data_IF_279665497606
#
_entry.id   IF_279665497606
#
_cell.length_a   1.000
_cell.length_b   1.000
_cell.length_c   1.000
_cell.angle_alpha   90.00
_cell.angle_beta   90.00
_cell.angle_gamma   90.00
#
_symmetry.space_group_name_H-M   'P 1'
#
loop_
_entity.id
_entity.type
_entity.pdbx_description
1 polymer ?
#
# COMPACT_ATOMS: atom_id res chain seq x y z
N UNK A 1 -10.15 -26.37 -9.48
CA UNK A 1 -10.25 -26.47 -7.95
C UNK A 1 -10.62 -25.19 -7.28
N UNK A 2 -10.06 -24.01 -7.43
CA UNK A 2 -11.01 -22.79 -6.67
C UNK A 2 -12.24 -22.61 -6.93
N UNK A 3 -12.87 -22.76 -8.25
CA UNK A 3 -14.47 -22.32 -8.82
C UNK A 3 -14.99 -23.76 -8.47
N UNK A 4 -14.52 -24.99 -8.49
CA UNK A 4 -15.36 -26.29 -7.92
C UNK A 4 -15.46 -26.30 -6.38
N UNK A 5 -14.76 -25.74 -5.75
CA UNK A 5 -14.41 -24.97 -4.10
C UNK A 5 -15.39 -23.41 -3.88
N UNK A 6 -16.81 -23.29 -4.78
CA UNK A 6 -17.02 -22.03 -4.90
C UNK A 6 -16.54 -20.96 -4.79
N UNK A 7 -15.30 -20.88 -4.91
CA UNK A 7 -14.53 -19.92 -4.36
C UNK A 7 -14.60 -18.82 -5.94
N UNK A 8 -14.52 -17.28 -5.45
CA UNK A 8 -14.69 -16.54 -6.52
C UNK A 8 -13.00 -15.95 -6.51
N UNK A 9 -12.56 -15.45 -7.68
CA UNK A 9 -11.25 -14.71 -7.78
C UNK A 9 -11.29 -13.42 -8.91
N UNK A 10 -10.74 -12.97 -8.25
CA UNK A 10 -10.28 -11.59 -9.14
C UNK A 10 -8.74 -11.62 -9.37
N UNK A 11 -8.34 -11.94 -10.58
CA UNK A 11 -6.63 -11.81 -10.78
C UNK A 11 -6.30 -10.64 -11.93
N UNK A 12 -4.73 -10.53 -12.28
CA UNK A 12 -4.97 -9.81 -13.10
C UNK A 12 -4.03 -10.79 -14.56
N UNK A 13 -4.78 -10.99 -15.28
CA UNK A 13 -4.27 -11.64 -16.76
C UNK A 13 -2.84 -12.07 -16.88
N UNK A 14 -1.94 -12.87 -16.84
CA UNK A 14 -0.60 -12.66 -17.77
C UNK A 14 -0.72 -12.96 -19.29
N UNK A 15 0.20 -12.51 -19.66
CA UNK A 15 0.38 -12.34 -21.02
C UNK A 15 0.81 -13.44 -21.76
N UNK A 16 0.71 -14.43 -21.47
CA UNK A 16 1.07 -15.81 -21.86
C UNK A 16 0.06 -17.08 -22.03
N UNK A 17 -1.41 -16.70 -21.19
CA UNK A 17 -2.13 -17.24 -21.44
C UNK A 17 -2.78 -17.67 -23.01
N UNK A 18 -2.78 -18.79 -23.19
CA UNK A 18 -3.65 -19.47 -24.35
C UNK A 18 -5.23 -19.86 -24.17
N UNK A 19 -5.82 -19.07 -24.73
CA UNK A 19 -7.25 -18.74 -24.69
C UNK A 19 -8.13 -18.69 -25.78
N UNK A 20 -9.29 -19.79 -25.92
CA UNK A 20 -10.25 -19.19 -27.02
C UNK A 20 -11.27 -18.07 -26.23
N UNK A 21 -11.75 -17.20 -27.13
CA UNK A 21 -12.96 -16.24 -26.74
C UNK A 21 -14.29 -17.05 -26.99
N UNK A 22 -15.38 -17.52 -26.59
CA UNK A 22 -16.33 -17.81 -26.45
C UNK A 22 -17.70 -16.73 -27.02
N UNK A 23 -17.34 -15.29 -26.47
CA UNK A 23 -18.13 -14.33 -26.58
C UNK A 23 -17.90 -12.92 -25.76
N UNK A 24 -17.66 -12.03 -27.26
CA UNK A 24 -16.97 -10.73 -27.00
C UNK A 24 -17.74 -9.46 -26.90
N UNK A 25 -17.73 -8.46 -26.18
CA UNK A 25 -18.60 -7.60 -25.78
C UNK A 25 -17.69 -6.18 -25.73
N UNK A 26 -17.96 -5.18 -26.43
CA UNK A 26 -17.12 -3.86 -26.48
C UNK A 26 -18.28 -2.70 -26.20
N UNK A 27 -18.08 -2.15 -25.26
CA UNK A 27 -18.51 -0.85 -24.04
C UNK A 27 -17.56 0.40 -24.84
N UNK A 28 -18.42 1.55 -25.19
CA UNK A 28 -18.16 2.72 -25.54
C UNK A 28 -19.15 3.56 -24.92
N UNK A 29 -17.99 4.97 -24.64
CA UNK A 29 -18.69 5.89 -23.26
C UNK A 29 -19.34 6.36 -24.79
N UNK A 30 -19.91 7.68 -24.43
CA UNK A 30 -21.27 8.96 -24.99
C UNK A 30 -19.90 9.80 -26.64
N UNK A 31 -18.52 9.80 -26.32
CA UNK A 31 -17.69 9.99 -27.25
C UNK A 31 -16.85 9.09 -28.34
N UNK A 32 -18.00 7.86 -27.93
CA UNK A 32 -17.59 6.75 -29.00
C UNK A 32 -16.09 6.11 -28.48
N UNK A 33 -15.30 6.74 -27.43
CA UNK A 33 -14.11 5.94 -26.97
C UNK A 33 -14.50 4.62 -26.18
N UNK A 34 -13.85 3.38 -26.50
CA UNK A 34 -13.98 1.78 -25.79
C UNK A 34 -13.06 2.25 -24.26
N UNK A 35 -14.00 2.19 -23.67
CA UNK A 35 -14.04 2.20 -22.14
C UNK A 35 -13.54 0.65 -21.21
N UNK A 36 -14.25 -0.29 -21.45
CA UNK A 36 -13.64 -1.59 -21.74
C UNK A 36 -14.48 -2.73 -22.64
N UNK A 37 -13.54 -3.64 -22.63
CA UNK A 37 -14.11 -5.28 -23.36
C UNK A 37 -14.47 -6.67 -22.68
N UNK A 38 -15.16 -6.84 -22.94
CA UNK A 38 -16.00 -7.79 -21.56
C UNK A 38 -15.80 -9.28 -22.26
N UNK A 39 -15.11 -10.40 -22.19
CA UNK A 39 -15.04 -11.58 -22.77
C UNK A 39 -15.48 -12.76 -22.16
N UNK A 40 -15.89 -13.98 -22.23
CA UNK A 40 -16.24 -15.21 -22.08
C UNK A 40 -15.48 -16.10 -22.46
N UNK A 41 -14.35 -16.31 -22.07
CA UNK A 41 -12.77 -17.30 -22.88
C UNK A 41 -12.78 -18.41 -21.77
N UNK A 42 -12.41 -19.02 -22.68
CA UNK A 42 -12.29 -21.02 -22.81
C UNK A 42 -10.70 -21.28 -22.59
N UNK A 43 -10.18 -21.67 -21.49
CA UNK A 43 -8.66 -22.16 -21.31
C UNK A 43 -8.68 -23.75 -21.33
N UNK A 44 -7.92 -24.17 -22.40
CA UNK A 44 -8.01 -25.60 -22.36
C UNK A 44 -6.60 -26.07 -21.54
N UNK A 45 -6.36 -27.23 -20.97
CA UNK A 45 -4.83 -27.52 -20.34
C UNK A 45 -5.44 -29.18 -20.34
N UNK A 46 -4.73 -29.65 -21.64
CA UNK A 46 -5.36 -31.51 -21.63
C UNK A 46 -6.74 -31.56 -21.62
N UNK A 47 -7.14 -32.24 -20.79
CA UNK A 47 -8.62 -32.57 -20.61
C UNK A 47 -9.10 -31.97 -19.93
N UNK A 48 -8.86 -30.77 -19.16
CA UNK A 48 -9.29 -29.70 -18.06
C UNK A 48 -9.28 -28.61 -19.20
N UNK A 49 -10.74 -27.94 -18.60
CA UNK A 49 -11.37 -26.95 -19.48
C UNK A 49 -11.79 -26.15 -18.32
N UNK A 50 -11.48 -24.61 -18.48
CA UNK A 50 -12.03 -23.98 -17.26
C UNK A 50 -12.22 -22.91 -18.22
N UNK A 51 -13.69 -22.13 -18.01
CA UNK A 51 -14.17 -20.49 -18.34
C UNK A 51 -14.05 -19.91 -17.35
N UNK A 52 -13.86 -18.92 -17.70
CA UNK A 52 -13.63 -17.72 -16.90
C UNK A 52 -14.02 -16.20 -18.09
N UNK A 53 -13.92 -15.22 -16.78
CA UNK A 53 -14.55 -13.63 -17.90
C UNK A 53 -13.40 -12.62 -17.56
N UNK A 54 -13.24 -12.69 -19.23
CA UNK A 54 -11.84 -11.39 -19.35
C UNK A 54 -12.63 -9.90 -19.25
N UNK A 55 -11.98 -8.96 -18.37
CA UNK A 55 -12.08 -7.82 -18.71
C UNK A 55 -10.95 -7.08 -18.85
N UNK A 56 -11.14 -6.58 -19.82
CA UNK A 56 -10.16 -4.89 -20.36
C UNK A 56 -10.63 -4.14 -20.34
N UNK A 57 -9.78 -3.06 -19.57
CA UNK A 57 -10.32 -1.89 -18.50
C UNK A 57 -9.17 -0.61 -19.96
N UNK A 58 -9.92 -0.16 -20.66
CA UNK A 58 -8.77 1.21 -20.82
C UNK A 58 -8.98 2.51 -19.97
N UNK A 59 -7.94 2.85 -19.65
CA UNK A 59 -7.66 4.38 -19.13
C UNK A 59 -7.32 5.29 -20.11
N UNK A 60 -7.47 6.25 -20.07
CA UNK A 60 -6.60 7.54 -20.50
C UNK A 60 -5.27 7.75 -19.87
N UNK A 61 -3.98 7.65 -21.24
CA UNK A 61 -2.87 7.65 -21.14
C UNK A 61 -2.25 6.80 -20.23
N UNK A 62 -2.80 5.17 -20.15
CA UNK A 62 -2.38 4.00 -19.52
C UNK A 62 -1.98 3.19 -20.40
N UNK A 63 -1.78 2.10 -19.75
CA UNK A 63 -1.82 1.11 -20.68
C UNK A 63 -2.95 0.03 -20.37
N UNK A 64 -3.54 -0.73 -20.79
CA UNK A 64 -4.81 -1.44 -20.48
C UNK A 64 -4.92 -2.38 -19.67
N UNK A 65 -5.50 -2.62 -18.60
CA UNK A 65 -5.53 -3.36 -17.09
C UNK A 65 -6.57 -4.95 -17.72
N UNK A 66 -5.78 -5.81 -17.58
CA UNK A 66 -6.19 -6.92 -18.12
C UNK A 66 -6.63 -7.43 -16.68
N UNK A 67 -7.91 -8.29 -16.84
CA UNK A 67 -8.39 -8.63 -15.46
C UNK A 67 -9.29 -10.35 -16.10
N UNK A 68 -9.31 -11.22 -15.05
CA UNK A 68 -9.74 -12.67 -15.31
C UNK A 68 -10.76 -12.80 -13.73
N UNK A 69 -11.83 -13.45 -13.82
CA UNK A 69 -12.95 -13.66 -12.58
C UNK A 69 -13.10 -14.82 -13.20
N UNK A 70 -13.57 -15.27 -12.04
CA UNK A 70 -14.76 -17.21 -12.60
C UNK A 70 -16.31 -16.63 -11.89
N UNK A 71 -16.19 -15.50 -11.73
CA UNK A 71 -17.70 -14.68 -11.49
C UNK A 71 -18.06 -14.12 -12.83
N UNK A 72 -19.07 -14.30 -12.77
CA UNK A 72 -20.17 -13.41 -14.78
C UNK A 72 -20.90 -12.64 -14.02
N UNK A 73 -21.74 -12.55 -12.89
CA UNK A 73 -23.14 -11.56 -12.49
C UNK A 73 -22.11 -10.14 -11.91
N UNK A 74 -20.55 -10.19 -11.89
CA UNK A 74 -20.14 -8.96 -11.02
C UNK A 74 -19.86 -8.05 -12.08
N UNK A 75 -20.47 -6.65 -11.89
CA UNK A 75 -20.55 -5.32 -12.37
C UNK A 75 -18.62 -5.55 -13.09
N UNK A 76 -18.41 -4.71 -14.26
CA UNK A 76 -16.79 -4.80 -13.97
C UNK A 76 -16.19 -3.35 -12.96
N UNK A 77 -17.32 -2.52 -12.94
CA UNK A 77 -16.79 -1.46 -11.72
C UNK A 77 -16.15 -2.55 -10.53
N UNK A 78 -17.26 -3.64 -10.13
CA UNK A 78 -16.60 -4.66 -9.17
C UNK A 78 -15.30 -5.43 -8.87
N UNK A 79 -15.55 -5.97 -10.36
CA UNK A 79 -13.81 -6.62 -10.57
C UNK A 79 -12.52 -5.34 -10.64
N UNK A 80 -12.53 -4.32 -10.94
CA UNK A 80 -11.87 -3.29 -10.90
C UNK A 80 -11.61 -3.23 -9.58
N UNK A 81 -12.67 -2.49 -8.74
CA UNK A 81 -12.84 -2.19 -7.48
C UNK A 81 -11.88 -3.12 -6.63
N UNK A 82 -12.37 -4.71 -6.88
CA UNK A 82 -11.86 -5.93 -5.80
C UNK A 82 -10.13 -5.74 -6.27
N UNK A 83 -10.18 -5.60 -7.08
CA UNK A 83 -8.80 -5.87 -7.74
C UNK A 83 -7.55 -4.77 -7.33
N UNK A 84 -8.40 -3.74 -7.66
CA UNK A 84 -7.75 -2.37 -6.61
C UNK A 84 -7.15 -2.30 -5.19
N UNK A 85 -8.50 -3.06 -4.47
CA UNK A 85 -8.42 -3.84 -2.90
C UNK A 85 -7.46 -4.88 -2.41
N UNK A 86 -7.44 -5.45 -3.49
CA UNK A 86 -6.00 -6.63 -2.79
C UNK A 86 -4.65 -5.63 -3.54
N UNK A 87 -4.32 -4.77 -4.58
CA UNK A 87 -3.74 -3.79 -4.75
C UNK A 87 -2.75 -3.09 -3.56
N UNK A 88 -3.94 -2.48 -2.97
CA UNK A 88 -3.49 -2.39 -1.58
C UNK A 88 -2.82 -2.41 -0.59
N UNK A 89 -2.95 -3.89 -0.63
CA UNK A 89 -2.65 -5.01 0.68
C UNK A 89 -1.53 -5.35 0.12
N UNK A 90 -0.89 -5.43 -1.43
CA UNK A 90 0.46 -5.53 -1.28
C UNK A 90 1.25 -4.32 -1.40
N UNK A 91 0.54 -2.74 -1.83
CA UNK A 91 0.97 -1.93 -0.91
C UNK A 91 1.39 -1.65 0.50
N UNK A 92 0.62 -1.71 0.95
CA UNK A 92 0.64 -2.26 2.78
C UNK A 92 1.83 -2.58 3.08
N UNK A 93 1.94 -3.51 2.34
CA UNK A 93 3.01 -4.69 2.92
C UNK A 93 4.32 -4.41 2.16
N UNK A 94 4.58 -3.32 1.49
CA UNK A 94 5.69 -2.84 0.77
C UNK A 94 5.95 -1.71 1.42
N UNK A 95 5.50 -1.33 1.98
CA UNK A 95 5.16 0.20 2.96
C UNK A 95 5.36 0.04 4.30
N UNK A 96 5.53 -1.47 4.93
CA UNK A 96 5.98 -2.07 6.47
C UNK A 96 7.28 -2.45 6.07
N UNK A 97 7.77 -3.30 5.21
CA UNK A 97 9.08 -3.69 4.58
C UNK A 97 10.29 -2.45 4.63
N UNK A 98 9.51 -1.47 3.87
CA UNK A 98 10.16 -0.81 3.37
C UNK A 98 10.40 0.30 5.20
N UNK A 99 9.71 0.48 5.64
CA UNK A 99 9.87 1.33 6.87
C UNK A 99 10.11 0.54 8.38
N UNK A 100 9.86 -0.62 8.63
CA UNK A 100 9.64 -0.92 9.65
C UNK A 100 10.88 -2.30 9.54
N UNK A 101 11.33 -2.66 10.78
CA UNK A 101 12.10 -3.94 10.59
C UNK A 101 11.98 -5.62 10.48
N UNK A 102 10.96 -5.78 9.69
CA UNK A 102 10.60 -6.82 9.25
C UNK A 102 10.97 -8.18 8.88
N UNK A 103 12.10 -8.02 8.62
CA UNK A 103 13.16 -8.73 7.96
C UNK A 103 14.00 -9.67 8.63
N UNK A 104 13.70 -9.20 9.99
CA UNK A 104 14.31 -10.24 11.30
C UNK A 104 13.39 -10.35 12.31
N UNK A 105 12.86 -11.39 13.18
CA UNK A 105 12.19 -11.25 14.31
C UNK A 105 13.20 -11.24 15.40
N UNK A 106 12.63 -10.14 16.38
CA UNK A 106 13.25 -10.19 18.14
C UNK A 106 13.44 -11.87 19.07
N UNK A 107 12.18 -12.63 18.01
CA UNK A 107 12.04 -13.88 18.97
C UNK A 107 11.55 -14.48 18.13
N UNK A 108 11.55 -15.98 17.90
CA UNK A 108 11.41 -17.16 17.40
C UNK A 108 10.04 -18.41 17.92
N UNK A 109 9.40 -17.28 18.54
CA UNK A 109 8.01 -18.41 19.21
C UNK A 109 6.90 -17.60 18.45
N UNK A 110 5.90 -18.17 17.82
CA UNK A 110 4.92 -17.45 17.38
C UNK A 110 4.23 -16.34 17.87
N UNK A 111 4.18 -16.55 19.12
CA UNK A 111 3.80 -15.19 19.86
C UNK A 111 4.41 -14.02 19.81
N UNK A 112 5.63 -14.37 19.94
CA UNK A 112 7.20 -12.72 19.80
C UNK A 112 5.95 -12.62 17.98
N UNK A 113 6.84 -13.48 17.23
CA UNK A 113 6.55 -13.10 15.98
C UNK A 113 4.84 -11.77 15.33
N UNK A 114 3.91 -12.64 16.34
CA UNK A 114 2.55 -11.96 16.38
C UNK A 114 2.66 -10.52 16.73
N UNK A 115 3.33 -10.46 18.25
CA UNK A 115 3.63 -9.49 18.72
C UNK A 115 4.14 -8.43 18.15
N UNK A 116 4.94 -8.64 17.30
CA UNK A 116 6.18 -7.86 15.92
C UNK A 116 5.37 -7.22 15.45
N UNK A 117 4.74 -8.32 14.69
CA UNK A 117 3.46 -7.61 13.86
C UNK A 117 2.70 -7.09 14.19
N UNK A 118 1.77 -6.94 15.04
CA UNK A 118 1.33 -5.98 15.90
C UNK A 118 1.47 -4.88 16.04
N UNK A 119 2.89 -4.98 16.54
CA UNK A 119 3.27 -3.74 17.10
C UNK A 119 3.32 -2.59 15.97
N UNK A 120 4.17 -3.17 14.95
CA UNK A 120 4.95 -2.78 13.83
C UNK A 120 3.28 -2.15 12.72
N UNK A 121 1.85 -2.95 13.08
CA UNK A 121 0.96 -2.21 12.27
C UNK A 121 0.16 -1.45 13.38
N UNK A 122 0.80 -1.38 14.49
CA UNK A 122 -0.03 -0.18 15.13
C UNK A 122 0.67 1.16 14.95
N UNK A 123 2.00 0.84 14.77
CA UNK A 123 3.08 2.09 14.74
C UNK A 123 2.93 2.66 13.29
N UNK A 124 2.77 1.65 12.07
CA UNK A 124 2.15 2.36 10.78
C UNK A 124 0.81 2.95 11.05
N UNK A 125 -0.26 2.44 11.69
CA UNK A 125 -1.20 2.65 11.84
C UNK A 125 -0.94 4.37 12.23
N UNK A 126 -0.33 4.88 13.71
CA UNK A 126 -0.48 6.11 14.46
C UNK A 126 0.31 6.71 13.06
N UNK A 127 1.39 6.39 12.89
CA UNK A 127 2.61 7.40 11.74
C UNK A 127 1.52 7.87 10.75
N UNK A 128 0.74 7.00 9.99
CA UNK A 128 -0.39 7.26 8.96
C UNK A 128 -1.21 8.60 9.28
N UNK A 129 -1.75 8.40 10.82
CA UNK A 129 -2.47 9.26 11.27
C UNK A 129 -1.69 10.83 11.63
N UNK A 130 -0.39 10.79 12.01
CA UNK A 130 0.30 12.04 11.99
C UNK A 130 0.62 12.25 10.72
N UNK A 131 0.77 11.84 9.37
CA UNK A 131 1.18 11.98 8.73
C UNK A 131 -0.25 13.25 7.87
N UNK A 132 -1.32 12.95 8.30
CA UNK A 132 -2.05 13.95 7.97
C UNK A 132 -2.56 14.52 8.59
N UNK A 133 -1.70 14.95 9.32
CA UNK A 133 -1.87 16.32 10.24
C UNK A 133 -1.09 17.14 10.45
N UNK A 134 0.28 16.69 9.32
CA UNK A 134 1.12 17.56 8.08
C UNK A 134 0.50 18.11 7.44
N UNK A 135 0.27 19.77 7.34
CA UNK A 135 0.25 19.94 6.59
C UNK A 135 0.92 20.23 5.13
N UNK A 136 2.48 20.12 5.33
CA UNK A 136 3.52 19.82 4.21
C UNK A 136 3.30 18.98 3.85
N UNK A 137 3.52 18.41 2.41
CA UNK A 137 3.94 17.53 1.27
C UNK A 137 5.12 16.38 1.76
N UNK A 138 5.01 15.62 2.67
CA UNK A 138 6.04 14.95 3.22
C UNK A 138 5.66 13.28 2.66
N UNK A 139 6.84 12.52 2.21
CA UNK A 139 7.05 10.91 1.96
C UNK A 139 6.78 10.67 3.45
N UNK A 140 5.68 9.38 3.31
CA UNK A 140 5.93 8.56 4.56
C UNK A 140 6.86 7.94 5.33
N UNK A 141 8.38 8.07 4.38
CA UNK A 141 9.29 7.06 4.94
C UNK A 141 10.21 8.55 5.33
N UNK A 142 9.83 9.67 4.89
CA UNK A 142 10.67 10.76 5.70
C UNK A 142 9.87 10.92 7.35
N UNK A 143 8.75 11.07 7.30
CA UNK A 143 7.63 11.13 8.92
C UNK A 143 8.22 10.33 9.88
N UNK A 144 8.67 8.84 9.08
CA UNK A 144 9.20 7.70 9.83
C UNK A 144 10.22 8.02 10.06
N UNK A 145 11.53 8.78 9.31
CA UNK A 145 12.59 8.95 10.14
C UNK A 145 12.80 9.58 10.73
N UNK A 146 11.86 10.90 10.70
CA UNK A 146 12.17 12.26 11.51
C UNK A 146 11.61 11.74 12.77
N UNK A 147 10.33 10.63 12.95
CA UNK A 147 10.07 10.31 14.15
C UNK A 147 11.13 9.65 14.96
N UNK A 148 11.81 8.67 14.12
CA UNK A 148 13.08 8.07 14.97
C UNK A 148 13.98 8.75 15.41
N UNK A 149 14.13 10.14 14.20
CA UNK A 149 15.22 11.39 15.36
C UNK A 149 14.81 11.82 16.69
N UNK A 150 13.42 12.37 16.40
CA UNK A 150 12.86 13.16 16.85
C UNK A 150 11.81 12.54 18.30
N UNK A 151 12.31 11.10 18.94
CA UNK A 151 11.39 10.37 19.39
C UNK A 151 11.83 10.84 20.84
N UNK A 152 12.94 10.61 20.82
CA UNK A 152 13.57 10.70 22.38
C UNK A 152 13.64 12.62 23.20
N UNK A 153 13.56 13.26 21.95
CA UNK A 153 13.55 14.63 22.40
C UNK A 153 11.97 15.02 22.72
N UNK A 154 11.99 15.90 23.76
CA UNK A 154 10.07 15.92 24.09
C UNK A 154 9.62 17.49 23.21
N UNK A 155 9.40 16.58 22.18
CA UNK A 155 9.35 18.08 20.36
C UNK A 155 7.94 17.73 20.33
N UNK A 156 7.09 18.98 20.11
CA UNK A 156 6.22 19.04 19.03
C UNK A 156 6.26 18.60 17.60
N UNK A 157 6.27 17.22 17.59
CA UNK A 157 6.49 17.10 16.10
C UNK A 157 6.07 17.15 15.09
N UNK A 158 4.68 17.90 14.92
CA UNK A 158 3.93 18.87 14.03
C UNK A 158 4.51 19.90 13.80
N UNK A 159 4.75 20.89 14.71
CA UNK A 159 4.92 22.18 14.47
C UNK A 159 6.49 21.97 13.84
N UNK A 160 7.24 20.74 14.51
CA UNK A 160 8.54 21.02 13.97
C UNK A 160 8.71 20.07 12.38
N UNK A 161 7.97 19.34 12.18
CA UNK A 161 7.51 18.89 10.74
C UNK A 161 7.46 20.13 9.87
N UNK A 162 6.16 21.32 10.26
CA UNK A 162 6.16 22.02 9.32
C UNK A 162 7.00 23.33 9.69
N UNK A 163 7.70 23.69 10.89
CA UNK A 163 8.67 25.00 10.56
C UNK A 163 10.30 24.33 11.62
N UNK A 164 11.20 23.34 10.62
CA UNK A 164 12.02 22.67 11.24
C UNK A 164 12.97 24.30 12.01
N UNK A 165 13.25 24.69 11.15
CA UNK A 165 14.50 25.95 11.56
C UNK A 165 13.97 26.39 12.78
N UNK A 166 12.88 26.67 12.81
CA UNK A 166 12.42 27.53 14.21
C UNK A 166 12.15 26.95 15.32
N UNK A 167 11.91 25.28 15.39
CA UNK A 167 11.49 24.33 16.68
C UNK A 167 13.03 23.99 17.13
N UNK A 168 14.29 24.22 15.73
CA UNK A 168 15.35 23.75 16.31
C UNK A 168 16.54 24.57 16.85
N UNK A 169 15.75 25.57 16.49
CA UNK A 169 16.56 27.12 17.35
C UNK A 169 16.10 27.25 18.50
N UNK A 170 14.89 26.98 18.70
CA UNK A 170 14.16 27.01 20.12
C UNK A 170 14.81 26.20 21.05
N UNK A 171 15.09 24.43 20.35
CA UNK A 171 15.60 23.72 21.13
C UNK A 171 17.09 24.03 21.78
N UNK A 172 17.92 24.81 20.87
CA UNK A 172 19.41 24.92 20.73
C UNK A 172 19.68 26.15 21.91
N UNK A 173 18.59 26.85 22.39
CA UNK A 173 18.30 27.91 23.35
C UNK A 173 18.05 27.22 24.41
N UNK A 174 16.83 26.56 24.70
CA UNK A 174 16.67 25.92 26.08
C UNK A 174 17.37 25.09 26.35
N UNK A 175 18.67 24.44 25.85
CA UNK A 175 19.49 23.40 26.01
C UNK A 175 21.30 24.72 26.17
N UNK A 176 21.35 25.31 25.74
CA UNK A 176 22.18 26.20 26.35
C UNK A 176 21.86 26.81 27.53
N UNK A 177 20.33 26.88 27.71
CA UNK A 177 19.76 27.36 29.43
C UNK A 177 19.94 26.15 30.25
N UNK A 178 20.33 25.54 30.16
CA UNK A 178 20.48 24.17 30.85
C UNK A 178 21.73 23.61 30.69
N UNK A 179 22.94 24.23 30.58
CA UNK A 179 24.41 23.62 30.24
C UNK A 179 24.55 24.05 31.80
N UNK A 180 25.44 22.83 32.76
CA UNK A 180 25.97 23.24 33.49
C UNK A 180 26.64 24.41 33.62
N UNK A 181 26.45 25.32 34.64
CA UNK A 181 27.46 26.28 35.07
C UNK A 181 29.04 25.58 34.62
N UNK A 182 29.87 25.90 33.91
CA UNK A 182 31.43 25.68 33.53
C UNK A 182 32.00 25.38 34.97
N UNK A 183 33.11 24.54 35.11
CA UNK A 183 33.60 24.40 36.44
C UNK A 183 34.40 25.46 36.64
N UNK A 184 34.90 25.81 37.89
CA UNK A 184 35.32 27.20 37.99
C UNK A 184 36.89 26.17 37.99
N UNK A 185 37.76 26.52 37.41
CA UNK A 185 39.05 25.88 37.35
C UNK A 185 39.42 27.10 38.72
N UNK A 186 39.90 26.59 39.97
CA UNK A 186 40.52 26.45 41.19
C UNK A 186 41.78 27.25 40.85
N UNK A 187 42.20 28.28 40.59
CA UNK A 187 43.67 28.78 40.38
C UNK A 187 44.32 28.76 41.81
#
# INVERSE_FOLDING_TARGET
RLTDEGVCYVTKMKKNLKYEVLKSVTYVNQEGLVTHVDQNVLFTRGELTHEARKVEIFHENKKPVVLLSNNFDFSVEDISEIYRLRWAIESLYKQLKQNFPLHFFYGDSVNAIQIQTWVVLIANLLITVLSRSIKRNCAFSQVVTMIRLTLMYYINFISFMENPDKTWDDILERNVQKAPPEPMLFN
#
